data_IF_057836651017
#
_entry.id   IF_057836651017
#
_cell.length_a   1.000
_cell.length_b   1.000
_cell.length_c   1.000
_cell.angle_alpha   90.00
_cell.angle_beta   90.00
_cell.angle_gamma   90.00
#
_symmetry.space_group_name_H-M   'P 1'
#
loop_
_entity.id
_entity.type
_entity.pdbx_description
1 polymer ?
#
# COMPACT_ATOMS: atom_id res chain seq x y z
N UNK A 1 -19.14 -1.86 -14.29
CA UNK A 1 -18.19 -0.71 -13.54
C UNK A 1 -17.21 -2.08 -12.86
N UNK A 2 -16.12 -1.78 -13.60
CA UNK A 2 -14.92 -2.60 -13.17
C UNK A 2 -14.36 -1.95 -11.57
N UNK A 3 -14.07 -3.15 -11.00
CA UNK A 3 -13.54 -2.86 -9.64
C UNK A 3 -12.36 -2.40 -10.26
N UNK A 4 -11.93 -1.17 -9.87
CA UNK A 4 -10.32 -0.95 -10.30
C UNK A 4 -9.92 -1.06 -9.03
N UNK A 5 -8.89 -2.39 -8.83
CA UNK A 5 -7.96 -2.53 -8.22
C UNK A 5 -6.69 -2.69 -8.90
N UNK A 6 -6.01 -1.76 -7.85
CA UNK A 6 -4.57 -0.99 -8.05
C UNK A 6 -3.48 -2.03 -7.28
N UNK A 7 -2.97 -2.82 -8.43
CA UNK A 7 -1.86 -4.06 -7.75
C UNK A 7 -0.34 -3.50 -8.02
N UNK A 8 0.27 -3.41 -6.89
CA UNK A 8 1.62 -2.75 -7.58
C UNK A 8 2.50 -3.76 -6.40
N UNK A 9 3.10 -4.78 -6.81
CA UNK A 9 4.50 -5.27 -6.17
C UNK A 9 5.68 -4.45 -5.74
N UNK A 10 6.51 -4.43 -4.61
CA UNK A 10 7.24 -4.03 -4.19
C UNK A 10 8.04 -4.79 -3.51
N UNK A 11 9.80 -4.59 -3.71
CA UNK A 11 10.39 -5.22 -2.72
C UNK A 11 11.19 -4.54 -1.88
N UNK A 12 10.95 -5.18 -1.12
CA UNK A 12 11.36 -4.73 0.51
C UNK A 12 13.18 -5.18 0.73
N UNK A 13 13.96 -4.37 0.80
CA UNK A 13 15.36 -4.45 0.63
C UNK A 13 15.85 -4.44 1.82
N UNK A 14 16.72 -4.87 2.78
CA UNK A 14 17.00 -4.84 3.80
C UNK A 14 18.44 -3.98 3.79
N UNK A 15 18.51 -2.46 4.55
CA UNK A 15 19.37 -1.31 4.74
C UNK A 15 20.38 -1.81 5.04
N UNK A 16 21.66 -1.67 5.03
CA UNK A 16 23.06 -2.47 5.31
C UNK A 16 23.32 -1.52 6.19
N UNK A 17 23.18 -0.36 6.23
CA UNK A 17 23.84 1.16 6.84
C UNK A 17 22.58 2.19 7.79
N UNK A 18 23.34 1.69 9.03
CA UNK A 18 23.70 2.93 9.81
C UNK A 18 23.15 2.07 11.58
N UNK A 19 23.74 2.42 12.47
CA UNK A 19 23.44 1.93 13.73
C UNK A 19 22.35 2.92 14.53
N UNK A 20 21.59 2.34 14.36
CA UNK A 20 19.94 2.74 15.35
C UNK A 20 18.87 3.14 14.59
N UNK A 21 18.84 2.85 13.35
CA UNK A 21 17.19 3.07 12.42
C UNK A 21 17.26 2.38 11.81
N UNK A 22 15.65 1.56 12.01
CA UNK A 22 14.77 0.89 10.68
C UNK A 22 15.75 -0.26 9.92
N UNK A 23 15.44 -1.04 10.00
CA UNK A 23 15.92 -2.52 9.13
C UNK A 23 15.52 -2.78 7.83
N UNK A 24 14.51 -1.65 7.42
CA UNK A 24 14.08 -1.82 5.52
C UNK A 24 14.21 -0.29 5.80
N UNK A 25 13.64 -0.69 4.36
CA UNK A 25 13.34 0.82 3.45
C UNK A 25 12.35 1.14 3.59
N UNK A 26 11.41 1.83 4.04
CA UNK A 26 9.95 2.24 3.93
C UNK A 26 9.45 2.22 2.26
N UNK A 27 8.36 2.20 2.59
CA UNK A 27 7.59 1.93 1.17
C UNK A 27 6.76 2.62 1.13
N UNK A 28 6.86 4.02 0.19
CA UNK A 28 5.75 5.07 -0.23
C UNK A 28 5.57 5.41 -1.58
N UNK A 29 3.90 5.32 -1.55
CA UNK A 29 3.66 5.88 -3.16
C UNK A 29 2.61 6.87 -2.69
N UNK A 30 2.91 7.77 -3.39
CA UNK A 30 2.74 8.87 -3.48
C UNK A 30 1.55 9.22 -4.87
N UNK A 31 0.67 10.26 -4.50
CA UNK A 31 -0.09 10.72 -6.12
C UNK A 31 -0.74 9.48 -6.59
N UNK A 32 -1.26 8.33 -6.19
CA UNK A 32 -1.79 6.86 -6.68
C UNK A 32 -3.37 7.75 -6.94
N UNK A 33 -3.36 8.26 -8.27
CA UNK A 33 -4.67 8.56 -8.96
C UNK A 33 -6.16 6.96 -8.43
N UNK A 34 -6.79 7.83 -7.82
CA UNK A 34 -8.20 7.11 -7.41
C UNK A 34 -9.24 8.02 -7.86
N UNK A 35 -10.38 6.97 -8.53
CA UNK A 35 -12.17 7.82 -8.71
C UNK A 35 -11.99 8.58 -7.94
N UNK A 36 -12.65 10.15 -8.22
CA UNK A 36 -12.86 11.05 -7.21
C UNK A 36 -14.31 10.68 -6.38
N UNK A 37 -14.54 9.54 -6.54
CA UNK A 37 -16.37 9.25 -6.84
C UNK A 37 -17.39 9.14 -5.26
N UNK A 38 -16.23 9.54 -4.28
CA UNK A 38 -16.48 9.32 -2.83
C UNK A 38 -16.42 8.23 -2.23
N UNK A 39 -15.89 7.49 -2.71
CA UNK A 39 -15.75 5.90 -2.32
C UNK A 39 -14.83 5.41 -0.85
N UNK A 40 -14.84 4.07 -0.09
CA UNK A 40 -13.66 4.30 1.13
C UNK A 40 -12.81 3.40 0.12
N UNK A 41 -11.38 3.89 0.45
CA UNK A 41 -10.30 3.27 0.05
C UNK A 41 -9.56 2.17 0.88
N UNK A 42 -9.54 1.11 0.79
CA UNK A 42 -8.50 -0.06 1.45
C UNK A 42 -7.34 -0.46 1.00
N UNK A 43 -6.64 -1.17 1.86
CA UNK A 43 -5.20 -1.01 0.83
C UNK A 43 -4.80 -2.13 1.71
N UNK A 44 -4.28 -3.31 0.95
CA UNK A 44 -3.70 -4.63 1.67
C UNK A 44 -2.01 -4.93 1.35
N UNK A 45 -1.30 -5.57 2.00
CA UNK A 45 -0.03 -5.89 1.43
C UNK A 45 0.21 -7.47 1.83
N UNK A 46 0.53 -8.30 0.47
CA UNK A 46 0.48 -9.51 1.28
C UNK A 46 2.44 -9.65 1.36
N UNK A 47 3.02 -9.98 2.50
CA UNK A 47 4.21 -10.08 2.72
C UNK A 47 4.51 -10.97 2.21
N UNK A 48 5.73 -11.50 1.47
CA UNK A 48 6.23 -12.79 1.06
C UNK A 48 6.13 -14.01 2.02
N UNK A 49 6.14 -14.26 3.50
CA UNK A 49 5.76 -15.30 4.31
C UNK A 49 4.30 -16.05 3.91
N UNK A 50 3.43 -14.80 3.37
CA UNK A 50 2.14 -15.27 3.12
C UNK A 50 1.15 -14.47 3.95
N UNK A 51 1.77 -13.56 4.95
CA UNK A 51 1.19 -12.77 5.80
C UNK A 51 0.15 -11.97 4.79
N UNK A 52 -0.48 -11.26 6.04
CA UNK A 52 -1.17 -9.56 5.25
C UNK A 52 -1.10 -8.79 6.45
N UNK A 53 -0.21 -7.64 5.64
CA UNK A 53 -0.23 -6.38 6.63
C UNK A 53 -1.02 -4.94 5.70
N UNK A 54 -1.67 -4.28 6.67
CA UNK A 54 -2.51 -2.75 5.99
C UNK A 54 -1.26 -1.66 6.53
N UNK A 55 -0.82 -1.28 5.06
CA UNK A 55 -0.34 0.06 5.21
C UNK A 55 -1.30 0.93 5.65
N UNK A 56 -1.16 2.38 5.91
CA UNK A 56 -1.42 3.67 6.23
C UNK A 56 -1.79 4.34 4.84
N UNK A 57 -2.90 4.63 5.06
CA UNK A 57 -3.31 5.53 3.70
C UNK A 57 -4.32 6.70 4.06
N UNK A 58 -3.72 8.08 3.09
CA UNK A 58 -3.60 9.07 3.65
C UNK A 58 -4.17 9.89 2.28
N UNK A 59 -4.94 10.43 2.26
CA UNK A 59 -6.35 11.09 1.56
C UNK A 59 -5.67 12.73 1.27
N UNK A 60 -5.01 12.91 -0.23
CA UNK A 60 -4.55 14.21 -0.92
C UNK A 60 -5.25 15.16 -0.68
N UNK A 61 -6.84 14.97 -1.07
CA UNK A 61 -7.74 15.74 -1.30
C UNK A 61 -8.10 16.15 -2.75
N UNK A 62 -7.18 15.65 -3.51
CA UNK A 62 -6.90 16.22 -5.30
C UNK A 62 -7.23 15.09 -5.90
N UNK A 63 -7.59 14.27 -5.84
CA UNK A 63 -8.21 13.36 -6.54
C UNK A 63 -7.16 11.97 -6.39
N UNK A 64 -6.01 12.15 -5.58
CA UNK A 64 -5.05 10.92 -5.29
C UNK A 64 -4.96 10.49 -3.69
N UNK A 65 -4.33 9.37 -4.08
CA UNK A 65 -4.26 9.16 -2.59
C UNK A 65 -2.80 8.95 -2.24
N UNK A 66 -1.99 8.97 -0.83
CA UNK A 66 -0.82 8.41 -0.29
C UNK A 66 -0.96 7.27 0.68
N UNK A 67 0.21 5.94 0.29
CA UNK A 67 0.03 4.64 0.35
C UNK A 67 1.51 4.85 1.46
N UNK A 68 1.67 4.49 2.70
CA UNK A 68 2.88 4.49 3.47
C UNK A 68 2.82 3.04 3.58
N UNK A 69 3.79 2.52 4.11
CA UNK A 69 4.42 0.89 4.59
C UNK A 69 5.59 0.76 5.32
N UNK A 70 5.96 0.35 6.24
CA UNK A 70 7.14 -0.26 6.81
C UNK A 70 7.24 -1.72 6.83
N UNK A 71 7.92 -2.31 5.60
CA UNK A 71 8.62 -3.34 5.74
C UNK A 71 8.92 -3.83 6.69
N UNK A 72 8.60 -5.25 7.30
CA UNK A 72 8.86 -6.13 8.74
C UNK A 72 9.50 -7.36 7.90
N UNK A 73 9.21 -7.67 6.93
CA UNK A 73 10.35 -8.93 6.17
C UNK A 73 10.91 -8.51 4.78
N UNK A 74 12.39 -9.22 4.47
CA UNK A 74 12.78 -8.57 3.09
C UNK A 74 11.84 -9.81 2.07
N UNK A 75 11.82 -9.05 0.60
CA UNK A 75 11.60 -9.87 -0.30
C UNK A 75 10.49 -9.18 -0.86
N UNK A 76 9.64 -10.08 -1.08
CA UNK A 76 8.68 -9.68 -2.60
C UNK A 76 7.16 -9.04 -1.75
N UNK A 77 6.78 -7.85 -1.72
CA UNK A 77 5.55 -7.52 -1.33
C UNK A 77 4.69 -7.21 -2.25
N UNK A 78 3.54 -7.61 -2.29
CA UNK A 78 2.21 -6.97 -3.49
C UNK A 78 1.10 -6.33 -2.51
N UNK A 79 1.11 -5.07 -3.02
CA UNK A 79 0.04 -4.31 -2.25
C UNK A 79 -0.70 -4.07 -3.24
N UNK A 80 -2.24 -4.22 -2.69
CA UNK A 80 -3.42 -4.65 -3.21
C UNK A 80 -3.94 -3.04 -2.58
N UNK A 81 -4.69 -2.50 -3.46
CA UNK A 81 -5.22 -1.30 -2.85
C UNK A 81 -7.23 -1.50 -3.96
N UNK A 82 -7.94 -1.43 -2.95
CA UNK A 82 -9.19 -1.54 -3.40
C UNK A 82 -10.15 -0.58 -3.13
N UNK A 83 -10.91 -0.10 -4.09
CA UNK A 83 -11.75 1.12 -3.99
C UNK A 83 -13.19 0.63 -3.77
N UNK A 84 -14.29 1.57 -2.87
CA UNK A 84 -15.38 0.95 -2.52
C UNK A 84 -15.54 -0.82 -2.01
N UNK A 85 -14.97 -1.32 -0.81
CA UNK A 85 -14.65 -2.92 -0.32
C UNK A 85 -16.29 -3.34 -0.10
N UNK A 86 -17.39 -3.05 -1.02
CA UNK A 86 -18.71 -3.83 -1.06
C UNK A 86 -19.53 -3.39 -1.94
N UNK A 87 -20.10 -4.52 -2.26
CA UNK A 87 -21.33 -4.77 -3.06
C UNK A 87 -22.44 -3.63 -2.77
N UNK A 88 -22.93 -3.13 -3.90
CA UNK A 88 -24.28 -2.04 -4.10
C UNK A 88 -25.45 -3.05 -3.29
N UNK A 89 -25.91 -2.45 -1.97
CA UNK A 89 -27.04 -3.08 -1.98
C UNK A 89 -28.46 -2.40 -2.92
#
# INVERSE_FOLDING_TARGET
AGSEEYVKQTTAHKESRHPGHHQYRPVQLDNIPLPTTGGHVTAEIKMPSGNVDKPIIEDNRDGTVSIKYEPREEGLHELSVKYNGEHVQ
#
